data_IF_056024748033
#
_entry.id   IF_056024748033
#
_cell.length_a   1.000
_cell.length_b   1.000
_cell.length_c   1.000
_cell.angle_alpha   90.00
_cell.angle_beta   90.00
_cell.angle_gamma   90.00
#
_symmetry.space_group_name_H-M   'P 1'
#
loop_
_entity.id
_entity.type
_entity.pdbx_description
1 polymer ?
#
# COMPACT_ATOMS: atom_id res chain seq x y z
N UNK A 1 -17.61 -2.21 -29.72
CA UNK A 1 -16.42 -1.56 -28.56
C UNK A 1 -16.58 -2.45 -27.49
N UNK A 2 -16.19 -3.29 -27.09
CA UNK A 2 -15.52 -4.21 -26.07
C UNK A 2 -14.96 -3.38 -24.87
N UNK A 3 -15.67 -3.11 -24.05
CA UNK A 3 -15.50 -2.70 -22.46
C UNK A 3 -14.65 -3.83 -22.28
N UNK A 4 -13.18 -3.75 -21.80
CA UNK A 4 -12.39 -4.58 -21.09
C UNK A 4 -12.63 -4.37 -20.18
N UNK A 5 -13.45 -5.27 -19.15
CA UNK A 5 -13.46 -5.41 -17.86
C UNK A 5 -12.56 -4.51 -16.82
N UNK A 6 -12.49 -4.01 -16.89
CA UNK A 6 -11.21 -3.43 -15.79
C UNK A 6 -11.00 -4.49 -14.79
N UNK A 7 -10.17 -5.34 -14.39
CA UNK A 7 -9.92 -6.32 -13.75
C UNK A 7 -9.20 -5.86 -12.23
N UNK A 8 -10.24 -6.39 -10.90
CA UNK A 8 -10.46 -5.45 -9.89
C UNK A 8 -9.29 -6.29 -9.15
N UNK A 9 -7.98 -5.84 -8.39
CA UNK A 9 -7.21 -6.94 -8.11
C UNK A 9 -7.32 -6.42 -6.98
N UNK A 10 -7.53 -7.67 -6.07
CA UNK A 10 -7.55 -8.01 -4.69
C UNK A 10 -6.48 -8.55 -4.19
N UNK A 11 -5.52 -7.71 -3.11
CA UNK A 11 -4.89 -7.76 -2.16
C UNK A 11 -4.82 -8.55 -0.58
N UNK A 12 -4.15 -9.13 -0.23
CA UNK A 12 -4.06 -9.22 1.20
C UNK A 12 -2.60 -9.45 1.46
N UNK A 13 -2.30 -8.67 3.00
CA UNK A 13 -0.61 -9.29 3.08
C UNK A 13 -1.24 -9.51 4.46
N UNK A 14 -0.23 -10.54 4.80
CA UNK A 14 -0.68 -11.94 5.80
C UNK A 14 0.09 -12.35 6.29
N UNK A 15 0.50 -13.30 7.68
CA UNK A 15 1.44 -14.16 8.03
C UNK A 15 1.43 -14.83 7.44
N UNK A 16 2.96 -15.33 6.72
CA UNK A 16 3.56 -16.48 5.87
C UNK A 16 3.15 -18.10 6.33
N UNK A 17 2.54 -18.15 7.70
CA UNK A 17 2.10 -19.36 8.30
C UNK A 17 0.09 -19.26 7.77
N UNK A 18 -0.19 -18.75 7.17
CA UNK A 18 -1.57 -18.40 6.92
C UNK A 18 -2.00 -18.34 5.40
N UNK A 19 -0.88 -18.26 4.72
CA UNK A 19 -0.83 -18.57 2.94
C UNK A 19 -1.88 -19.47 3.55
N UNK A 20 -3.25 -19.38 2.20
CA UNK A 20 -4.22 -20.34 1.79
C UNK A 20 -3.32 -21.72 1.17
N UNK A 21 -3.38 -22.99 1.51
CA UNK A 21 -3.10 -23.95 1.64
C UNK A 21 -3.92 -24.33 0.33
N UNK A 22 -3.11 -24.50 -1.04
CA UNK A 22 -3.32 -24.82 -2.48
C UNK A 22 -3.54 -23.34 -3.57
N UNK A 23 -2.68 -22.08 -2.72
CA UNK A 23 -2.64 -21.09 -3.43
C UNK A 23 -1.56 -21.21 -4.29
N UNK A 24 -1.42 -21.24 -5.96
CA UNK A 24 -1.06 -21.69 -7.01
C UNK A 24 -0.62 -19.74 -7.53
N UNK A 25 0.61 -19.33 -7.55
CA UNK A 25 0.19 -18.72 -8.32
C UNK A 25 0.38 -18.85 -9.52
N UNK A 26 -0.58 -17.64 -10.29
CA UNK A 26 -0.64 -17.84 -12.15
C UNK A 26 -0.56 -16.22 -12.72
N UNK A 27 -1.31 -16.38 -13.76
CA UNK A 27 -1.40 -14.72 -14.54
C UNK A 27 -2.09 -13.55 -13.66
N UNK A 28 -3.32 -14.71 -13.17
CA UNK A 28 -3.95 -13.57 -12.80
C UNK A 28 -3.83 -13.60 -10.84
N UNK A 29 -2.85 -14.40 -10.07
CA UNK A 29 -2.31 -14.22 -8.59
C UNK A 29 -1.35 -14.23 -8.92
N UNK A 30 -0.64 -13.46 -7.36
CA UNK A 30 0.68 -13.40 -7.20
C UNK A 30 0.98 -13.60 -5.68
N UNK A 31 2.14 -13.83 -5.91
CA UNK A 31 2.51 -14.59 -4.43
C UNK A 31 3.86 -13.89 -4.33
N UNK A 32 4.28 -12.68 -3.30
CA UNK A 32 5.50 -12.15 -2.63
C UNK A 32 5.54 -12.74 -1.06
N UNK A 33 6.99 -12.29 -1.22
CA UNK A 33 7.03 -12.93 0.54
C UNK A 33 8.07 -11.85 0.54
N UNK A 34 7.91 -12.04 1.90
CA UNK A 34 8.40 -11.00 2.49
C UNK A 34 8.92 -11.09 4.51
N UNK A 35 10.62 -10.67 4.50
CA UNK A 35 10.69 -10.73 5.84
C UNK A 35 10.85 -9.14 6.45
N UNK A 36 10.08 -9.31 7.98
CA UNK A 36 9.70 -7.93 8.61
C UNK A 36 10.89 -7.70 9.19
N UNK A 37 11.70 -6.01 8.80
CA UNK A 37 12.57 -5.67 9.52
C UNK A 37 12.67 -4.76 10.53
N UNK A 38 11.67 -3.98 10.71
CA UNK A 38 11.01 -2.61 11.82
C UNK A 38 9.24 -2.96 11.28
N UNK A 39 8.49 -2.43 12.17
CA UNK A 39 7.52 -1.99 12.42
C UNK A 39 7.55 -0.31 13.65
N UNK A 40 6.76 0.36 12.94
CA UNK A 40 6.84 1.81 13.38
C UNK A 40 5.49 2.02 13.70
N UNK A 41 4.78 3.00 14.91
CA UNK A 41 3.33 3.07 15.41
C UNK A 41 3.79 4.90 14.92
N UNK A 42 2.96 5.10 14.25
CA UNK A 42 3.13 6.69 13.96
C UNK A 42 2.14 7.26 14.67
N UNK A 43 0.38 6.82 14.18
CA UNK A 43 -0.73 7.23 15.08
C UNK A 43 -1.12 6.13 15.25
N UNK A 44 -1.36 5.90 16.81
CA UNK A 44 -2.42 4.65 16.86
C UNK A 44 -1.28 3.36 16.90
N UNK A 45 -1.27 2.42 17.23
CA UNK A 45 -0.98 1.14 17.41
C UNK A 45 -0.99 0.11 16.40
N UNK A 46 0.40 -0.67 16.02
CA UNK A 46 0.74 -1.40 15.31
C UNK A 46 -0.31 -2.39 15.39
N UNK A 47 -0.31 -3.40 15.05
CA UNK A 47 -0.53 -4.91 15.77
C UNK A 47 0.35 -5.45 16.24
N UNK A 48 0.07 -6.17 17.93
CA UNK A 48 1.24 -6.67 17.87
C UNK A 48 1.72 -8.16 17.32
N UNK A 49 0.90 -8.51 16.70
CA UNK A 49 1.19 -9.68 15.82
C UNK A 49 2.87 -9.13 14.48
N UNK A 50 2.76 -8.21 14.37
CA UNK A 50 3.38 -7.42 13.80
C UNK A 50 5.04 -7.29 14.64
N UNK A 51 5.89 -8.26 14.22
CA UNK A 51 7.36 -8.59 14.88
C UNK A 51 8.24 -8.66 13.47
N UNK A 52 9.65 -7.78 14.24
CA UNK A 52 10.56 -7.81 13.10
C UNK A 52 11.19 -9.40 13.22
N UNK A 53 11.53 -9.71 11.84
CA UNK A 53 11.46 -11.45 11.88
C UNK A 53 10.86 -12.12 11.56
N UNK A 54 9.28 -11.72 11.97
CA UNK A 54 8.09 -12.36 11.09
C UNK A 54 7.77 -12.35 9.41
N UNK A 55 7.69 -13.44 8.57
CA UNK A 55 7.27 -13.62 7.38
C UNK A 55 6.27 -13.14 7.46
N UNK A 56 5.86 -12.15 5.81
CA UNK A 56 4.94 -11.74 5.51
C UNK A 56 4.47 -12.46 4.21
N UNK A 57 3.45 -12.46 3.74
CA UNK A 57 2.79 -13.00 2.38
C UNK A 57 2.22 -11.39 1.67
N UNK A 58 2.45 -10.90 0.78
CA UNK A 58 1.70 -10.47 0.05
C UNK A 58 0.57 -11.35 -1.29
N UNK A 59 -0.47 -11.27 -0.79
CA UNK A 59 -1.68 -12.14 -2.18
C UNK A 59 -2.27 -11.55 -2.47
N UNK A 60 -1.78 -11.35 -4.21
CA UNK A 60 -2.48 -10.78 -5.04
C UNK A 60 -3.51 -11.58 -6.30
N UNK A 61 -5.44 -10.95 -6.15
CA UNK A 61 -5.51 -12.45 -7.30
C UNK A 61 -6.79 -11.95 -8.12
N UNK A 62 -7.24 -11.68 -9.04
CA UNK A 62 -8.48 -10.87 -9.68
C UNK A 62 -10.06 -11.09 -8.88
N UNK A 63 -9.88 -12.10 -8.01
CA UNK A 63 -10.92 -12.02 -7.79
C UNK A 63 -10.97 -12.22 -5.69
N UNK A 64 -12.03 -12.36 -4.39
CA UNK A 64 -11.75 -12.18 -3.28
C UNK A 64 -11.29 -13.20 -3.11
N UNK A 65 -9.74 -13.65 -2.32
CA UNK A 65 -9.50 -15.03 -1.85
C UNK A 65 -10.40 -15.80 -1.01
N UNK A 66 -10.55 -16.89 -1.22
CA UNK A 66 -11.50 -17.81 -0.15
C UNK A 66 -10.51 -18.32 0.32
N UNK A 67 -10.59 -18.54 1.50
CA UNK A 67 -10.11 -19.02 2.62
C UNK A 67 -10.46 -21.02 2.51
N UNK A 68 -10.33 -21.51 2.31
CA UNK A 68 -10.41 -23.01 2.42
C UNK A 68 -10.28 -23.52 3.56
N UNK A 69 -11.04 -23.83 4.67
CA UNK A 69 -10.41 -24.56 5.64
C UNK A 69 -11.54 -24.03 7.25
N UNK A 70 -12.48 -22.94 7.02
CA UNK A 70 -13.59 -22.32 7.85
C UNK A 70 -12.34 -20.77 7.78
N UNK A 71 -13.34 -19.70 8.14
CA UNK A 71 -12.62 -18.59 8.71
C UNK A 71 -12.55 -19.08 9.63
N UNK A 72 -11.34 -18.36 10.01
CA UNK A 72 -10.36 -18.38 10.99
C UNK A 72 -10.18 -16.92 11.97
N UNK A 73 -11.25 -16.63 12.72
CA UNK A 73 -11.19 -15.39 13.44
C UNK A 73 -9.46 -14.86 12.95
N UNK A 74 -9.35 -13.75 12.00
CA UNK A 74 -8.16 -13.13 11.69
C UNK A 74 -7.35 -12.79 13.00
N UNK A 75 -6.35 -13.19 13.64
CA UNK A 75 -5.97 -12.87 14.68
C UNK A 75 -5.69 -11.14 14.49
N UNK A 76 -6.20 -10.72 15.26
CA UNK A 76 -6.46 -8.95 15.45
C UNK A 76 -5.83 -8.20 14.30
N UNK A 77 -6.43 -7.52 13.48
CA UNK A 77 -5.66 -6.75 12.62
C UNK A 77 -4.93 -7.50 11.60
N UNK A 78 -5.06 -9.05 11.22
CA UNK A 78 -5.34 -9.47 9.85
C UNK A 78 -6.26 -10.75 9.39
N UNK A 79 -5.86 -10.39 7.69
CA UNK A 79 -4.72 -10.15 7.25
C UNK A 79 -5.63 -8.67 6.60
N UNK A 80 -4.34 -7.39 6.78
CA UNK A 80 -4.40 -6.26 5.54
C UNK A 80 -4.86 -6.56 4.48
N UNK A 81 -6.11 -6.15 3.82
CA UNK A 81 -6.66 -6.48 2.42
C UNK A 81 -6.99 -5.05 1.96
N UNK A 82 -7.33 -5.12 0.72
CA UNK A 82 -7.57 -3.72 -0.23
C UNK A 82 -7.91 -4.32 -1.46
N UNK A 83 -8.18 -3.06 -2.44
CA UNK A 83 -8.45 -3.61 -3.58
C UNK A 83 -7.62 -2.24 -4.38
N UNK A 84 -7.05 -2.23 -5.60
CA UNK A 84 -7.14 -1.80 -6.61
C UNK A 84 -7.98 -0.76 -7.07
N UNK A 85 -8.48 0.93 -7.24
CA UNK A 85 -9.03 1.37 -7.62
C UNK A 85 -8.05 2.49 -8.49
N UNK A 86 -9.66 3.29 -9.43
CA UNK A 86 -8.95 3.89 -10.18
C UNK A 86 -8.12 5.21 -9.45
N UNK A 87 -7.43 6.07 -10.12
CA UNK A 87 -6.74 7.04 -9.43
C UNK A 87 -7.49 8.18 -8.97
N UNK A 88 -7.55 8.85 -8.01
CA UNK A 88 -9.12 9.59 -7.86
C UNK A 88 -7.52 10.95 -7.79
N UNK A 89 -8.33 12.21 -8.19
CA UNK A 89 -7.70 13.62 -8.23
C UNK A 89 -6.70 13.67 -9.24
N UNK A 90 -6.86 12.74 -10.69
CA UNK A 90 -5.77 12.71 -11.68
C UNK A 90 -6.19 12.89 -13.24
N UNK A 91 -5.89 13.87 -13.51
CA UNK A 91 -6.42 14.38 -15.37
C UNK A 91 -5.70 12.80 -16.21
N UNK A 92 -6.32 12.80 -17.17
CA UNK A 92 -5.81 11.86 -18.12
C UNK A 92 -4.12 12.42 -18.44
N UNK A 93 -3.84 13.43 -18.57
CA UNK A 93 -2.77 13.49 -18.77
C UNK A 93 -1.33 13.60 -18.05
N UNK A 94 -1.93 13.80 -16.28
CA UNK A 94 -1.34 13.52 -15.40
C UNK A 94 -1.47 11.74 -15.63
N UNK A 95 -2.33 11.50 -15.40
CA UNK A 95 -2.10 9.50 -15.40
C UNK A 95 -0.94 9.46 -16.65
N UNK A 96 -1.08 9.56 -17.45
CA UNK A 96 -0.41 9.37 -18.99
C UNK A 96 1.04 9.69 -18.32
N UNK A 97 1.55 10.66 -17.82
CA UNK A 97 2.73 11.10 -17.28
C UNK A 97 3.33 10.23 -15.97
N UNK A 98 1.86 9.75 -15.81
CA UNK A 98 2.87 8.84 -14.48
C UNK A 98 2.80 7.30 -14.58
N UNK A 99 2.73 7.14 -15.21
CA UNK A 99 2.60 6.00 -15.90
C UNK A 99 3.84 5.78 -17.04
N UNK A 100 4.49 6.70 -17.38
CA UNK A 100 6.29 7.45 -18.26
C UNK A 100 7.14 7.21 -17.15
N UNK A 101 6.91 7.91 -15.87
CA UNK A 101 7.86 8.26 -15.09
C UNK A 101 7.80 7.43 -13.58
N UNK A 102 6.73 6.43 -13.55
CA UNK A 102 6.52 5.47 -12.00
C UNK A 102 7.69 4.95 -12.83
N UNK A 103 8.64 4.20 -11.29
CA UNK A 103 8.91 3.03 -11.60
C UNK A 103 8.91 1.68 -11.63
N UNK A 104 8.85 1.03 -12.58
CA UNK A 104 8.05 -0.26 -12.13
C UNK A 104 8.74 -1.08 -11.29
N UNK A 105 7.17 -1.97 -10.68
CA UNK A 105 7.87 -2.86 -9.52
C UNK A 105 8.97 -3.67 -9.61
N UNK A 106 9.66 -3.96 -8.43
CA UNK A 106 11.14 -4.77 -8.29
C UNK A 106 11.38 -5.94 -8.40
N UNK A 107 12.14 -6.93 -8.90
CA UNK A 107 12.65 -8.01 -8.82
C UNK A 107 12.56 -8.17 -7.05
N UNK A 108 12.54 -9.74 -6.24
CA UNK A 108 13.11 -9.87 -5.53
C UNK A 108 14.40 -10.03 -5.12
N UNK A 109 14.96 -9.25 -4.53
CA UNK A 109 16.43 -9.82 -3.70
C UNK A 109 16.78 -9.01 -2.23
N UNK A 110 17.81 -9.69 -1.66
CA UNK A 110 18.25 -8.76 -0.51
C UNK A 110 18.69 -7.45 -0.49
N UNK A 111 18.34 -6.68 -1.60
CA UNK A 111 18.14 -5.12 -1.58
C UNK A 111 17.12 -4.65 -1.92
N UNK A 112 16.19 -5.05 -2.23
CA UNK A 112 14.64 -4.88 -2.34
C UNK A 112 13.95 -4.59 -1.14
N UNK A 113 13.73 -3.40 -0.61
CA UNK A 113 13.37 -3.20 0.61
C UNK A 113 11.39 -3.12 0.43
N UNK A 114 10.37 -3.13 0.80
CA UNK A 114 9.31 -3.07 0.38
C UNK A 114 8.79 -2.21 2.31
N UNK A 115 7.73 -1.24 1.97
CA UNK A 115 6.96 -0.67 3.04
C UNK A 115 5.49 -0.46 2.96
N UNK A 116 5.07 -1.26 3.80
CA UNK A 116 3.33 -1.10 3.71
C UNK A 116 2.74 -0.04 4.80
N UNK A 117 2.13 0.59 4.48
CA UNK A 117 1.89 1.77 5.61
C UNK A 117 -0.18 1.70 5.25
N UNK A 118 -0.10 1.24 6.15
CA UNK A 118 -1.64 1.23 6.37
C UNK A 118 -1.99 2.98 6.72
N UNK A 119 -3.41 3.58 6.14
CA UNK A 119 -3.49 4.96 7.06
C UNK A 119 -5.14 4.93 6.82
N UNK A 120 -5.49 5.24 8.24
CA UNK A 120 -7.10 5.71 8.26
C UNK A 120 -7.01 7.14 8.65
N UNK A 121 -8.36 7.71 7.48
CA UNK A 121 -8.65 9.16 7.71
C UNK A 121 -9.94 9.24 8.77
N UNK A 122 -9.56 10.85 9.08
CA UNK A 122 -10.62 11.20 10.40
C UNK A 122 -12.09 11.37 9.48
N UNK A 123 -13.24 11.25 10.15
CA UNK A 123 -14.26 11.26 9.83
C UNK A 123 -14.54 12.89 9.17
N UNK A 124 -13.64 13.59 9.26
CA UNK A 124 -13.71 15.36 8.75
C UNK A 124 -13.40 15.00 7.55
N UNK A 125 -12.36 13.89 7.03
CA UNK A 125 -11.90 13.91 5.65
C UNK A 125 -13.56 13.46 4.55
N UNK A 126 -13.99 12.64 5.27
CA UNK A 126 -14.77 11.71 4.85
C UNK A 126 -15.75 12.73 4.44
N UNK A 127 -15.99 13.88 5.37
CA UNK A 127 -17.41 14.69 5.06
C UNK A 127 -17.05 15.65 4.24
N UNK A 128 -15.75 15.54 3.36
CA UNK A 128 -15.15 16.98 2.79
C UNK A 128 -15.66 16.50 1.06
N UNK A 129 -16.38 17.13 0.21
CA UNK A 129 -16.28 17.09 -0.91
C UNK A 129 -15.24 16.52 -1.76
N UNK A 130 -15.59 15.98 -3.06
CA UNK A 130 -14.18 15.66 -3.75
C UNK A 130 -13.28 16.48 -3.81
N UNK A 131 -13.61 18.09 -4.72
CA UNK A 131 -12.93 19.27 -4.62
C UNK A 131 -12.09 20.04 -3.59
N UNK A 132 -13.04 20.05 -2.52
CA UNK A 132 -12.48 20.13 -1.23
C UNK A 132 -11.14 19.25 -1.49
N UNK A 133 -11.18 18.01 -1.23
CA UNK A 133 -10.11 17.17 -0.84
C UNK A 133 -9.30 17.29 -1.67
N UNK A 134 -9.53 17.34 -3.50
CA UNK A 134 -8.57 17.55 -4.35
C UNK A 134 -8.02 19.25 -4.41
N UNK A 135 -8.17 19.97 -3.84
CA UNK A 135 -7.27 21.34 -3.24
C UNK A 135 -6.37 20.60 -1.96
N UNK A 136 -6.70 20.42 -1.36
CA UNK A 136 -5.41 19.69 -0.49
C UNK A 136 -4.81 18.67 -0.94
N UNK A 137 -4.92 17.46 -1.68
CA UNK A 137 -4.35 16.71 -2.31
C UNK A 137 -3.23 17.37 -3.34
N UNK A 138 -3.33 18.12 -4.21
CA UNK A 138 -2.73 18.75 -5.42
C UNK A 138 -1.87 19.90 -4.86
N UNK A 139 -0.62 20.49 -5.71
CA UNK A 139 0.14 21.78 -6.01
C UNK A 139 -0.81 22.73 -5.81
N UNK A 140 -0.59 23.73 -5.16
CA UNK A 140 -0.97 24.83 -5.33
C UNK A 140 0.16 25.52 -4.87
N UNK A 141 -0.78 27.07 -4.85
CA UNK A 141 0.83 28.51 -4.45
C UNK A 141 1.08 28.36 -3.33
N UNK A 142 0.17 27.56 -2.66
CA UNK A 142 0.59 27.64 -1.15
C UNK A 142 1.16 26.02 -0.26
N UNK A 143 1.63 25.18 -1.49
CA UNK A 143 1.83 24.00 -0.67
C UNK A 143 1.85 22.97 -2.17
N UNK A 144 2.81 21.88 -1.78
CA UNK A 144 3.01 20.98 -2.82
C UNK A 144 1.90 19.51 -2.76
N UNK A 145 1.46 19.64 -1.95
CA UNK A 145 0.05 18.28 -1.81
C UNK A 145 1.20 16.78 -1.96
N UNK A 146 0.07 16.35 -1.60
CA UNK A 146 0.40 14.53 -1.62
C UNK A 146 1.14 14.18 -3.31
N UNK A 147 0.59 14.99 -4.34
CA UNK A 147 0.67 14.80 -5.31
C UNK A 147 2.10 15.32 -5.80
N UNK A 148 2.36 16.21 -5.40
CA UNK A 148 3.44 16.93 -5.66
C UNK A 148 4.87 16.28 -5.28
N UNK A 149 4.45 16.22 -4.18
CA UNK A 149 5.69 15.41 -3.33
C UNK A 149 6.00 13.89 -3.84
N UNK A 150 4.88 13.19 -4.01
CA UNK A 150 5.01 11.55 -4.93
C UNK A 150 5.63 11.99 -6.12
N UNK A 151 5.00 12.91 -6.94
CA UNK A 151 5.83 13.04 -8.15
C UNK A 151 7.57 12.98 -8.33
N UNK A 152 8.01 13.63 -7.38
CA UNK A 152 9.11 13.61 -7.21
C UNK A 152 10.54 12.64 -6.98
N UNK A 153 9.72 11.43 -6.59
CA UNK A 153 10.12 10.19 -6.17
C UNK A 153 9.99 9.16 -7.42
N UNK A 154 9.14 9.12 -8.10
CA UNK A 154 8.21 8.22 -8.94
C UNK A 154 9.34 7.15 -9.23
N UNK A 155 10.05 8.08 -9.66
CA UNK A 155 11.21 7.01 -10.73
C UNK A 155 12.49 6.57 -10.00
N UNK A 156 12.16 6.44 -8.88
CA UNK A 156 12.86 5.94 -7.84
C UNK A 156 12.38 4.73 -6.87
N UNK A 157 10.94 4.95 -6.29
CA UNK A 157 10.19 4.39 -5.40
C UNK A 157 8.54 4.08 -6.34
N UNK A 158 8.77 2.62 -6.21
CA UNK A 158 7.42 1.95 -6.87
C UNK A 158 6.57 2.56 -5.69
N UNK A 159 5.37 2.39 -6.33
CA UNK A 159 4.13 2.56 -4.95
C UNK A 159 2.81 1.91 -5.66
N UNK A 160 2.34 1.37 -4.74
CA UNK A 160 0.47 0.92 -4.70
C UNK A 160 -0.37 1.25 -3.85
N UNK A 161 -1.55 2.03 -4.31
CA UNK A 161 -2.46 2.15 -3.64
C UNK A 161 -3.46 1.36 -3.71
N UNK A 162 -3.78 0.48 -2.15
CA UNK A 162 -5.03 -0.36 -2.09
C UNK A 162 -6.40 0.61 -1.10
N UNK A 163 -7.62 0.00 -1.49
CA UNK A 163 -8.35 0.83 -0.95
C UNK A 163 -9.00 -0.26 -0.28
N UNK A 164 -9.26 0.05 1.43
CA UNK A 164 -10.02 -0.87 2.42
C UNK A 164 -11.28 -0.44 2.78
N UNK A 165 -11.52 0.71 2.96
CA UNK A 165 -12.33 0.99 3.68
C UNK A 165 -14.45 0.46 3.05
N UNK A 166 -14.41 0.60 2.04
CA UNK A 166 -15.44 0.00 1.48
C UNK A 166 -15.58 -1.94 1.13
N UNK A 167 -14.85 -2.15 1.71
CA UNK A 167 -14.28 -3.58 1.02
C UNK A 167 -14.12 -4.47 3.03
N UNK A 168 -13.63 -3.89 3.65
CA UNK A 168 -13.43 -4.14 5.17
C UNK A 168 -14.10 -2.95 6.14
N UNK A 169 -15.19 -2.64 6.46
CA UNK A 169 -15.82 -1.62 7.88
C UNK A 169 -15.29 -1.90 8.99
N UNK A 170 -14.70 -3.17 9.44
CA UNK A 170 -14.23 -3.35 10.41
C UNK A 170 -12.99 -2.94 10.85
N UNK A 171 -11.74 -2.69 9.91
CA UNK A 171 -10.54 -1.92 9.28
C UNK A 171 -10.53 -0.69 10.09
N UNK A 172 -9.30 -0.42 11.07
CA UNK A 172 -9.24 1.09 11.25
C UNK A 172 -7.90 1.89 10.40
N UNK A 173 -7.92 1.28 9.11
CA UNK A 173 -7.67 1.77 8.49
C UNK A 173 -8.82 1.92 7.16
N UNK A 174 -8.23 3.24 6.20
CA UNK A 174 -8.93 3.30 4.42
C UNK A 174 -8.25 3.20 4.01
N UNK A 175 -6.50 3.00 3.85
CA UNK A 175 -6.32 2.79 2.71
C UNK A 175 -4.88 1.80 2.87
N UNK A 176 -4.27 0.76 2.15
CA UNK A 176 -3.03 0.92 2.71
C UNK A 176 -1.98 0.86 1.20
N UNK A 177 -0.58 1.94 2.00
CA UNK A 177 0.03 2.51 0.85
C UNK A 177 1.41 1.58 0.84
N UNK A 178 1.41 0.62 -0.71
CA UNK A 178 2.91 -0.18 -0.23
C UNK A 178 3.56 0.61 -1.70
N UNK A 179 4.90 0.36 -1.02
CA UNK A 179 6.21 1.19 -1.71
C UNK A 179 7.00 0.22 -1.72
N UNK A 180 8.12 0.61 -2.81
CA UNK A 180 9.22 -0.86 -3.23
C UNK A 180 10.19 0.18 -3.91
N UNK A 181 11.18 -0.03 -3.28
CA UNK A 181 12.59 0.62 -3.81
C UNK A 181 13.97 -0.52 -3.28
N UNK A 182 15.24 0.11 -3.92
CA UNK A 182 16.62 -0.57 -3.45
C UNK A 182 17.26 0.38 -2.08
N UNK A 183 17.50 -0.35 -1.20
CA UNK A 183 18.24 -0.19 0.45
C UNK A 183 18.88 1.69 0.16
N UNK A 184 20.05 1.53 -1.36
CA UNK A 184 20.19 2.62 -1.43
C UNK A 184 19.38 3.56 -1.49
N UNK A 185 18.03 3.84 -2.20
CA UNK A 185 17.39 4.55 -2.13
C UNK A 185 16.51 4.90 -0.84
N UNK A 186 16.79 4.22 0.16
CA UNK A 186 15.92 4.15 1.63
C UNK A 186 15.93 6.21 2.27
N UNK A 187 17.04 6.36 2.02
CA UNK A 187 17.54 7.86 2.52
C UNK A 187 16.20 8.80 1.59
N UNK A 188 16.16 8.45 0.25
CA UNK A 188 14.93 9.10 -0.24
C UNK A 188 13.24 8.75 0.12
N UNK A 189 13.56 7.62 0.13
CA UNK A 189 12.03 7.42 0.64
C UNK A 189 11.91 7.67 2.29
N UNK A 190 12.78 7.74 2.97
CA UNK A 190 12.54 8.35 4.53
C UNK A 190 12.13 10.04 4.55
N UNK A 191 12.71 11.09 3.30
CA UNK A 191 12.75 12.22 2.80
C UNK A 191 11.05 12.43 2.41
N UNK A 192 10.91 11.28 1.48
CA UNK A 192 9.67 11.92 0.72
C UNK A 192 8.44 11.32 2.11
N UNK A 193 8.42 10.21 2.98
CA UNK A 193 7.33 10.30 4.02
C UNK A 193 7.37 11.40 5.09
N UNK A 194 8.43 11.76 5.54
CA UNK A 194 8.56 13.42 5.98
C UNK A 194 8.05 14.24 5.70
N UNK A 195 8.08 14.88 4.34
CA UNK A 195 7.46 15.68 3.75
C UNK A 195 5.94 15.36 3.42
N UNK A 196 5.50 14.35 3.31
CA UNK A 196 4.20 14.04 3.32
C UNK A 196 3.38 13.79 4.38
N UNK A 197 4.61 13.79 5.49
CA UNK A 197 3.99 13.97 7.07
C UNK A 197 3.47 15.33 7.74
N UNK A 198 4.79 16.47 6.88
CA UNK A 198 4.30 17.80 6.86
C UNK A 198 3.77 18.49 6.65
N UNK A 199 2.54 19.25 7.60
CA UNK A 199 1.05 19.52 6.95
C UNK A 199 0.90 21.25 6.43
N UNK A 200 2.48 21.40 6.44
CA UNK A 200 2.72 22.91 5.86
C UNK A 200 3.00 22.64 3.77
N UNK A 201 3.53 21.38 3.95
CA UNK A 201 3.69 20.59 2.53
C UNK A 201 2.48 20.07 2.02
N UNK A 202 1.90 18.89 2.98
CA UNK A 202 0.80 18.54 2.42
C UNK A 202 -0.62 18.77 3.48
N UNK A 203 -1.45 19.63 3.43
CA UNK A 203 -2.59 19.87 4.41
C UNK A 203 -3.48 18.30 4.71
N UNK A 204 -3.28 17.43 3.56
CA UNK A 204 -4.22 16.43 3.53
C UNK A 204 -3.76 15.62 4.83
N UNK A 205 -2.34 15.56 5.35
CA UNK A 205 -1.95 14.93 6.86
C UNK A 205 -2.51 15.34 7.85
N UNK A 206 -3.10 16.43 8.09
CA UNK A 206 -3.98 17.07 9.20
C UNK A 206 -5.21 15.83 9.21
N UNK A 207 -5.86 14.98 8.58
CA UNK A 207 -6.99 14.62 8.78
C UNK A 207 -6.51 12.83 8.83
N UNK A 208 -5.60 12.49 8.80
CA UNK A 208 -4.82 11.48 9.12
C UNK A 208 -4.94 10.87 10.37
N UNK A 209 -5.60 10.11 10.97
CA UNK A 209 -5.78 9.75 12.58
C UNK A 209 -5.50 8.42 12.72
N UNK A 210 -4.61 7.71 11.69
CA UNK A 210 -4.31 6.26 12.23
C UNK A 210 -3.05 5.67 11.01
N UNK A 211 -2.01 5.43 11.15
CA UNK A 211 -1.04 5.37 10.38
C UNK A 211 0.27 4.53 11.22
N UNK A 212 0.77 3.43 10.75
CA UNK A 212 2.03 2.61 11.08
C UNK A 212 2.69 2.36 10.18
N UNK A 213 4.32 1.92 9.89
CA UNK A 213 4.83 1.35 8.80
C UNK A 213 5.24 -0.09 9.23
N UNK A 214 5.21 -0.58 8.10
CA UNK A 214 5.79 -1.87 8.48
C UNK A 214 7.18 -2.03 6.98
N UNK A 215 7.91 -1.99 7.38
CA UNK A 215 9.50 -1.82 6.92
C UNK A 215 10.27 -3.65 6.30
N UNK A 216 9.70 -3.86 5.54
CA UNK A 216 10.63 -5.21 4.94
C UNK A 216 11.53 -5.61 3.50
N UNK A 217 11.73 -6.38 3.54
CA UNK A 217 13.09 -7.07 2.75
C UNK A 217 12.06 -8.06 1.98
N UNK A 218 12.27 -7.90 0.62
CA UNK A 218 11.45 -8.85 -0.24
C UNK A 218 12.00 -9.96 -0.57
N UNK A 219 11.71 -10.95 -0.21
CA UNK A 219 12.37 -12.01 -0.54
C UNK A 219 12.21 -13.08 -1.60
N UNK A 220 13.18 -13.59 -2.54
CA UNK A 220 13.43 -14.44 -3.88
C UNK A 220 12.17 -15.67 -3.31
N UNK A 221 11.40 -15.86 -4.14
CA UNK A 221 10.58 -17.59 -4.25
C UNK A 221 11.72 -18.23 -4.24
N UNK A 222 11.68 -18.93 -2.89
CA UNK A 222 12.38 -19.93 -2.55
C UNK A 222 11.90 -21.31 -3.93
N UNK A 223 13.29 -22.14 -4.50
CA UNK A 223 13.46 -22.83 -5.70
C UNK A 223 12.71 -24.26 -5.18
N UNK A 224 12.99 -24.01 -3.39
CA UNK A 224 12.95 -25.36 -3.00
C UNK A 224 11.61 -26.29 -2.29
N UNK A 225 10.08 -25.58 -2.63
CA UNK A 225 9.26 -25.71 -2.32
C UNK A 225 8.11 -26.47 -3.13
N UNK A 226 8.29 -27.14 -3.98
CA UNK A 226 7.86 -28.32 -5.04
C UNK A 226 7.23 -29.79 -4.65
#
# INVERSE_FOLDING_TARGET
MQMTAVSTTWVHFMPMVEVPIGFTPGETNRLDRYLIREVHSIRGDAPVVLRRGAGMARVESESPIQFSGGYREPSEGFPLRGVVQHLHYTSRSEQTELKTISRPELAASAETLAVLIPIGKSDAWWAMSQDERQILFKRTDRHEGHHGIGRRYADRIFRRLYHTRYIDPTAPYDFLTYFEFNEADAPDFRRMISELRDVKKNPEWLYVDFEYEIWMTKLPLSTDSI
#
